data_IF_653375203482
#
_entry.id   IF_653375203482
#
_cell.length_a   1.000
_cell.length_b   1.000
_cell.length_c   1.000
_cell.angle_alpha   90.00
_cell.angle_beta   90.00
_cell.angle_gamma   90.00
#
_symmetry.space_group_name_H-M   'P 1'
#
loop_
_entity.id
_entity.type
_entity.pdbx_description
1 polymer ?
#
# COMPACT_ATOMS: atom_id res chain seq x y z
N UNK A 1 -36.47 -7.97 0.94
CA UNK A 1 -35.28 -7.76 1.39
C UNK A 1 -34.20 -7.22 0.51
N UNK A 2 -33.87 -5.98 0.50
CA UNK A 2 -32.86 -5.24 -0.13
C UNK A 2 -31.67 -5.68 0.62
N UNK A 3 -30.75 -6.74 -0.21
CA UNK A 3 -29.48 -6.58 -0.34
C UNK A 3 -28.37 -5.49 -0.37
N UNK A 4 -28.50 -4.15 0.28
CA UNK A 4 -27.58 -3.42 0.37
C UNK A 4 -25.52 -4.33 0.54
N UNK A 5 -25.44 -5.04 -0.72
CA UNK A 5 -24.18 -5.45 -0.81
C UNK A 5 -23.23 -4.70 -0.71
N UNK A 6 -22.79 -4.05 0.70
CA UNK A 6 -21.49 -2.82 0.70
C UNK A 6 -20.20 -3.31 0.10
N UNK A 7 -20.43 -2.61 -0.88
CA UNK A 7 -19.12 -2.06 -2.07
C UNK A 7 -18.30 -1.28 -1.38
N UNK A 8 -17.58 -1.79 -0.28
CA UNK A 8 -16.75 -1.34 0.73
C UNK A 8 -15.59 -2.22 0.67
N UNK A 9 -15.07 -2.79 -0.54
CA UNK A 9 -14.36 -3.65 -0.23
C UNK A 9 -13.28 -3.89 -1.33
N UNK A 10 -12.26 -2.24 -1.97
CA UNK A 10 -11.26 -2.71 -2.75
C UNK A 10 -10.26 -1.90 -2.53
N UNK A 11 -10.39 -1.10 -1.43
CA UNK A 11 -9.40 0.20 -0.90
C UNK A 11 -8.64 -0.96 0.05
N UNK A 12 -9.50 -1.79 0.62
CA UNK A 12 -8.73 -2.81 2.16
C UNK A 12 -8.10 -3.79 1.67
N UNK A 13 -7.79 -4.45 0.47
CA UNK A 13 -7.36 -5.16 -0.25
C UNK A 13 -5.93 -5.01 -0.33
N UNK A 14 -5.19 -3.64 -0.97
CA UNK A 14 -3.78 -3.67 -1.22
C UNK A 14 -3.15 -3.12 -0.24
N UNK A 15 -3.82 -2.83 0.99
CA UNK A 15 -3.34 -2.46 2.04
C UNK A 15 -2.72 -3.37 2.85
N UNK A 16 -3.76 -4.03 2.63
CA UNK A 16 -3.71 -5.88 3.50
C UNK A 16 -2.53 -6.33 2.93
N UNK A 17 -2.36 -6.18 1.49
CA UNK A 17 -1.28 -7.34 0.79
C UNK A 17 -0.65 -6.24 1.08
N UNK A 18 0.29 -4.93 0.97
CA UNK A 18 1.34 -4.66 1.74
C UNK A 18 1.85 -5.00 2.76
N UNK A 19 0.72 -5.15 4.25
CA UNK A 19 1.30 -5.19 5.12
C UNK A 19 1.64 -6.68 5.33
N UNK A 20 0.78 -7.96 4.36
CA UNK A 20 1.34 -9.20 4.64
C UNK A 20 2.82 -8.93 3.92
N UNK A 21 3.31 -8.65 2.52
CA UNK A 21 4.71 -8.80 1.89
C UNK A 21 5.23 -7.88 3.07
N UNK A 22 5.24 -7.01 3.63
CA UNK A 22 6.26 -6.71 4.44
C UNK A 22 6.56 -7.55 5.38
N UNK A 23 5.79 -8.28 5.99
CA UNK A 23 5.58 -9.22 7.03
C UNK A 23 6.48 -10.64 6.85
N UNK A 24 6.29 -10.77 5.59
CA UNK A 24 7.15 -11.81 4.60
C UNK A 24 8.73 -11.25 4.48
N UNK A 25 8.86 -9.69 4.49
CA UNK A 25 10.34 -9.59 3.94
C UNK A 25 10.77 -9.38 5.43
N UNK A 26 10.11 -9.28 6.23
CA UNK A 26 10.96 -9.08 7.81
C UNK A 26 10.85 -10.79 8.42
N UNK A 27 10.40 -11.44 8.21
CA UNK A 27 10.34 -12.84 8.22
C UNK A 27 11.74 -13.40 7.43
N UNK A 28 11.60 -13.25 6.26
CA UNK A 28 12.67 -13.91 5.77
C UNK A 28 13.71 -13.08 6.08
N UNK A 29 14.26 -11.67 6.30
CA UNK A 29 15.56 -10.99 6.80
C UNK A 29 15.68 -11.72 8.00
N UNK A 30 14.97 -12.55 8.80
CA UNK A 30 14.95 -12.73 10.10
C UNK A 30 15.70 -14.49 9.97
N UNK A 31 14.80 -15.07 9.05
CA UNK A 31 15.51 -16.03 8.74
C UNK A 31 16.85 -16.52 7.87
N UNK A 32 17.43 -15.18 7.15
CA UNK A 32 18.75 -15.16 6.78
C UNK A 32 19.86 -14.99 8.79
N UNK A 33 19.22 -14.17 9.38
CA UNK A 33 20.14 -14.38 10.36
C UNK A 33 19.89 -15.54 11.12
N UNK A 34 19.14 -16.18 11.40
CA UNK A 34 18.83 -17.52 11.82
C UNK A 34 19.80 -18.56 11.02
N UNK A 35 20.49 -18.55 10.04
CA UNK A 35 20.87 -19.22 9.10
C UNK A 35 22.49 -19.33 9.32
N UNK A 36 22.58 -17.98 10.08
CA UNK A 36 23.97 -17.72 10.58
C UNK A 36 23.88 -18.75 11.83
N UNK A 37 23.25 -19.04 13.43
CA UNK A 37 22.96 -19.41 14.31
C UNK A 37 22.95 -21.11 13.67
N UNK A 38 22.12 -21.57 11.99
CA UNK A 38 21.79 -23.04 12.53
C UNK A 38 23.14 -23.63 11.72
N UNK A 39 22.61 -25.21 12.51
CA UNK A 39 24.34 -26.01 11.98
C UNK A 39 24.21 -26.28 10.58
N UNK A 40 25.02 -26.12 9.81
CA UNK A 40 25.19 -26.50 8.51
C UNK A 40 26.62 -26.00 7.64
N UNK A 41 26.40 -26.83 6.50
CA UNK A 41 28.04 -25.84 5.72
C UNK A 41 27.95 -24.29 5.47
N UNK A 42 29.01 -24.14 5.65
CA UNK A 42 29.21 -22.49 4.71
C UNK A 42 28.66 -22.27 3.32
N UNK A 43 28.58 -22.95 2.64
CA UNK A 43 28.18 -23.48 1.52
C UNK A 43 26.56 -23.35 1.46
N UNK A 44 25.99 -23.96 2.15
CA UNK A 44 24.68 -24.27 2.14
C UNK A 44 23.98 -22.99 2.38
N UNK A 45 24.87 -22.64 3.58
CA UNK A 45 24.16 -21.01 4.33
C UNK A 45 24.12 -20.43 3.47
N UNK A 46 25.22 -20.33 2.35
CA UNK A 46 25.45 -18.94 1.24
C UNK A 46 24.16 -19.17 0.15
N UNK A 47 23.78 -20.33 -0.01
CA UNK A 47 23.09 -20.17 -0.59
C UNK A 47 21.57 -20.41 -0.49
N UNK A 48 21.21 -20.58 0.58
CA UNK A 48 20.07 -20.47 1.30
C UNK A 48 19.88 -18.69 1.60
N UNK A 49 21.21 -17.80 2.23
CA UNK A 49 20.86 -16.58 2.41
C UNK A 49 20.75 -16.04 0.51
N UNK A 50 21.34 -16.22 -0.48
CA UNK A 50 21.10 -15.59 -1.70
C UNK A 50 20.19 -16.00 -2.40
N UNK A 51 19.29 -17.69 -2.10
CA UNK A 51 17.56 -17.67 -2.18
C UNK A 51 17.00 -16.46 -1.55
N UNK A 52 16.89 -16.80 -0.45
CA UNK A 52 16.13 -15.44 0.65
C UNK A 52 16.12 -14.30 -0.01
N UNK A 53 17.58 -13.81 -0.17
CA UNK A 53 17.89 -12.81 -0.29
C UNK A 53 16.89 -12.44 -1.82
N UNK A 54 17.08 -13.25 -2.54
CA UNK A 54 16.41 -12.66 -3.92
C UNK A 54 15.00 -12.74 -3.70
N UNK A 55 14.08 -13.87 -2.84
CA UNK A 55 12.73 -13.45 -2.24
C UNK A 55 12.92 -11.98 -1.53
N UNK A 56 13.45 -11.68 -1.23
CA UNK A 56 13.48 -10.19 -0.43
C UNK A 56 13.06 -9.12 -1.74
N UNK A 57 14.15 -9.05 -2.47
CA UNK A 57 14.62 -8.17 -3.41
C UNK A 57 12.94 -8.10 -4.45
N UNK A 58 12.51 -9.41 -4.89
CA UNK A 58 10.98 -9.32 -5.41
C UNK A 58 9.82 -8.90 -4.65
N UNK A 59 10.40 -9.29 -3.23
CA UNK A 59 8.81 -8.96 -2.17
C UNK A 59 8.90 -7.20 -2.57
N UNK A 60 10.14 -6.97 -2.55
CA UNK A 60 10.02 -5.42 -2.08
C UNK A 60 10.26 -4.76 -3.40
N UNK A 61 9.98 -4.85 -3.95
CA UNK A 61 9.85 -4.76 -5.39
C UNK A 61 8.14 -4.75 -5.96
N UNK A 62 7.68 -5.51 -5.30
CA UNK A 62 6.06 -5.84 -5.41
C UNK A 62 5.64 -4.58 -4.73
N UNK A 63 6.10 -4.49 -3.29
CA UNK A 63 6.00 -3.75 -2.33
C UNK A 63 5.91 -2.17 -3.10
N UNK A 64 6.93 -2.06 -3.31
CA UNK A 64 7.21 -0.21 -4.03
C UNK A 64 6.18 0.12 -5.40
N UNK A 65 5.68 -1.17 -6.31
CA UNK A 65 5.03 -1.85 -7.25
C UNK A 65 3.28 -1.11 -6.46
N UNK A 66 3.08 -1.48 -5.24
CA UNK A 66 2.06 -1.59 -4.98
C UNK A 66 1.73 -0.20 -4.24
N UNK A 67 2.98 0.63 -3.56
CA UNK A 67 2.69 1.66 -2.90
C UNK A 67 2.26 2.78 -4.15
N UNK A 68 3.26 2.62 -5.45
CA UNK A 68 2.66 3.60 -6.43
C UNK A 68 1.28 3.23 -6.80
N UNK A 69 0.48 2.13 -7.31
CA UNK A 69 -0.94 1.67 -7.29
C UNK A 69 -1.78 2.13 -6.65
N UNK A 70 -1.16 2.74 -5.46
CA UNK A 70 -2.13 3.55 -3.87
C UNK A 70 -2.17 4.84 -4.20
N UNK A 71 -0.81 5.55 -4.17
CA UNK A 71 -0.70 6.75 -4.53
C UNK A 71 -1.28 7.76 -5.96
N UNK A 72 -1.41 6.68 -7.11
CA UNK A 72 -1.98 7.24 -8.48
C UNK A 72 -3.69 7.16 -7.99
N UNK A 73 -3.92 5.85 -6.89
CA UNK A 73 -5.10 6.42 -6.83
C UNK A 73 -5.99 6.85 -6.10
N UNK A 74 -5.38 7.07 -5.16
CA UNK A 74 -5.22 8.52 -4.45
C UNK A 74 -5.50 10.06 -4.94
N UNK A 75 -4.52 10.53 -6.05
CA UNK A 75 -4.37 11.58 -6.66
C UNK A 75 -5.31 11.54 -7.34
N UNK A 76 -5.59 9.95 -8.44
CA UNK A 76 -6.98 10.46 -9.28
C UNK A 76 -7.91 10.50 -8.90
N UNK A 77 -8.14 10.00 -7.34
CA UNK A 77 -9.71 10.23 -6.77
C UNK A 77 -9.83 11.94 -6.15
N UNK A 78 -8.79 12.32 -5.88
CA UNK A 78 -8.58 13.63 -5.67
C UNK A 78 -8.49 14.67 -6.64
N UNK A 79 -8.35 14.14 -7.96
CA UNK A 79 -8.18 15.10 -9.20
C UNK A 79 -9.44 15.36 -9.75
N UNK A 80 -10.31 13.82 -9.48
CA UNK A 80 -11.81 13.84 -9.91
C UNK A 80 -12.70 14.54 -9.36
N UNK A 81 -12.72 14.38 -7.29
CA UNK A 81 -13.00 15.28 -6.57
C UNK A 81 -13.49 16.75 -6.98
N UNK A 82 -11.68 17.45 -6.73
CA UNK A 82 -11.62 18.63 -7.69
C UNK A 82 -12.18 19.29 -8.72
N UNK A 83 -12.20 18.25 -9.60
CA UNK A 83 -12.85 18.59 -11.20
C UNK A 83 -13.97 19.13 -11.53
N UNK A 84 -14.62 17.49 -9.91
CA UNK A 84 -16.32 17.55 -10.21
C UNK A 84 -17.19 18.74 -9.56
N UNK A 85 -16.11 19.16 -8.35
CA UNK A 85 -16.48 20.58 -7.69
C UNK A 85 -16.27 21.66 -8.40
N UNK A 86 -15.29 21.49 -9.20
CA UNK A 86 -15.34 22.81 -9.90
C UNK A 86 -16.31 23.11 -11.13
N UNK A 87 -16.72 22.07 -11.50
CA UNK A 87 -17.81 21.83 -12.78
C UNK A 87 -19.70 21.83 -12.47
N UNK A 88 -19.81 21.23 -11.25
CA UNK A 88 -21.18 21.59 -10.35
C UNK A 88 -21.88 22.64 -9.25
N UNK A 89 -20.53 23.89 -9.49
CA UNK A 89 -21.15 24.76 -9.01
C UNK A 89 -21.57 25.79 -9.76
N UNK A 90 -22.70 26.00 -10.80
CA UNK A 90 -24.11 27.33 -11.11
C UNK A 90 -24.66 27.59 -9.85
N UNK A 91 -24.77 28.67 -9.23
CA UNK A 91 -25.36 29.37 -8.60
C UNK A 91 -24.83 29.79 -6.94
N UNK A 92 -24.47 31.09 -6.91
CA UNK A 92 -24.86 31.70 -5.51
C UNK A 92 -23.66 32.00 -4.91
N UNK A 93 -22.56 33.12 -5.63
CA UNK A 93 -22.21 33.85 -4.58
C UNK A 93 -22.85 35.11 -3.74
N UNK A 94 -23.11 34.28 -2.77
CA UNK A 94 -23.58 35.25 -1.58
C UNK A 94 -22.87 34.69 -0.08
N UNK A 95 -21.85 34.62 0.25
CA UNK A 95 -20.88 34.56 1.14
C UNK A 95 -21.49 35.88 2.31
N UNK A 96 -22.59 36.01 2.31
CA UNK A 96 -22.96 37.46 3.63
C UNK A 96 -21.62 36.96 5.07
N UNK A 97 -20.93 38.06 4.57
CA UNK A 97 -19.85 38.47 5.28
C UNK A 97 -20.51 39.60 6.52
N UNK A 98 -21.07 38.77 7.39
CA UNK A 98 -21.30 39.22 9.06
C UNK A 98 -19.78 39.35 9.81
N UNK A 99 -19.53 40.77 9.16
CA UNK A 99 -18.75 41.16 10.18
C UNK A 99 -18.80 41.97 11.39
N UNK A 100 -18.74 41.24 12.63
CA UNK A 100 -18.14 41.47 13.79
C UNK A 100 -16.97 42.03 14.12
N UNK A 101 -17.07 44.00 14.08
CA UNK A 101 -16.43 44.63 15.38
C UNK A 101 -16.83 45.93 15.30
#
# INVERSE_FOLDING_TARGET
QTQSSNRASQGGDVASQIARISQQIIKLTQQIKEIVDTSGSAEDKQKQAELIQQQITLLETQLAQLQRQQAEKAQEKEQRLSLNVSLLNPVEKTTHIDIYI
#
